data_IF_179336524646
#
_entry.id   IF_179336524646
#
_cell.length_a   1.000
_cell.length_b   1.000
_cell.length_c   1.000
_cell.angle_alpha   90.00
_cell.angle_beta   90.00
_cell.angle_gamma   90.00
#
_symmetry.space_group_name_H-M   'P 1'
#
loop_
_entity.id
_entity.type
_entity.pdbx_description
1 polymer ?
#
# COMPACT_ATOMS: atom_id res chain seq x y z
N UNK A 1 3.07 6.90 36.07
CA UNK A 1 3.97 6.68 35.01
C UNK A 1 5.22 5.98 35.27
N UNK A 2 5.87 6.35 36.37
CA UNK A 2 7.56 5.88 36.99
C UNK A 2 7.08 4.07 37.07
N UNK A 3 5.96 3.39 37.49
CA UNK A 3 5.68 2.15 37.73
C UNK A 3 5.74 1.59 36.16
N UNK A 4 5.51 1.69 34.97
CA UNK A 4 5.80 1.73 33.91
C UNK A 4 7.29 1.68 33.16
N UNK A 5 7.89 3.07 33.50
CA UNK A 5 9.33 2.79 33.42
C UNK A 5 9.98 1.63 34.37
N UNK A 6 9.76 1.38 35.19
CA UNK A 6 10.14 0.31 36.01
C UNK A 6 10.40 -0.73 35.61
N UNK A 7 9.27 -1.05 35.34
CA UNK A 7 8.93 -2.56 34.63
C UNK A 7 9.71 -2.46 33.16
N UNK A 8 9.42 -1.72 32.54
CA UNK A 8 10.51 -1.29 31.60
C UNK A 8 11.99 -2.06 31.35
N UNK A 9 12.83 -1.59 32.86
CA UNK A 9 13.92 -1.90 32.81
C UNK A 9 14.15 -3.29 33.10
N UNK A 10 13.30 -4.11 33.44
CA UNK A 10 13.69 -5.03 33.74
C UNK A 10 13.30 -6.11 32.48
N UNK A 11 13.32 -5.54 31.27
CA UNK A 11 13.13 -6.14 29.89
C UNK A 11 14.00 -5.85 29.21
N UNK A 12 15.43 -5.85 29.44
CA UNK A 12 16.47 -5.70 28.78
C UNK A 12 17.28 -6.81 28.23
N UNK A 13 17.23 -7.02 26.37
CA UNK A 13 17.89 -5.59 25.74
C UNK A 13 16.53 -5.00 24.96
N UNK A 14 15.07 -4.49 25.39
CA UNK A 14 14.30 -4.07 24.25
C UNK A 14 14.76 -2.79 23.04
N UNK A 15 16.26 -1.82 23.80
CA UNK A 15 16.40 -0.83 23.00
C UNK A 15 16.86 -1.22 21.64
N UNK A 16 17.37 -2.34 21.50
CA UNK A 16 18.23 -2.68 20.19
C UNK A 16 16.94 -3.54 19.44
N UNK A 17 15.61 -3.94 19.69
CA UNK A 17 14.77 -4.24 18.79
C UNK A 17 13.21 -3.51 18.50
N UNK A 18 13.57 -2.92 19.13
CA UNK A 18 12.49 -1.68 19.22
C UNK A 18 12.40 -1.05 17.49
N UNK A 19 13.58 -0.28 17.74
CA UNK A 19 13.52 0.92 16.20
C UNK A 19 13.30 -0.49 14.75
N UNK A 20 13.73 -1.31 14.92
CA UNK A 20 13.54 -2.18 13.76
C UNK A 20 12.22 -2.30 13.80
N UNK A 21 11.58 -3.07 14.98
CA UNK A 21 10.25 -3.39 15.03
C UNK A 21 9.36 -2.14 14.45
N UNK A 22 9.50 -0.88 15.07
CA UNK A 22 8.82 0.33 14.56
C UNK A 22 8.24 0.36 13.54
N UNK A 23 9.56 0.60 12.85
CA UNK A 23 9.80 0.57 11.49
C UNK A 23 8.96 -0.34 10.53
N UNK A 24 9.33 -1.79 10.77
CA UNK A 24 8.89 -2.67 9.93
C UNK A 24 7.05 -2.35 10.47
N UNK A 25 6.40 -2.54 11.57
CA UNK A 25 5.04 -1.91 12.08
C UNK A 25 4.38 -0.98 10.97
N UNK A 26 5.00 0.33 10.66
CA UNK A 26 4.89 1.48 10.34
C UNK A 26 4.58 1.22 8.92
N UNK A 27 5.69 0.16 8.28
CA UNK A 27 5.74 -0.25 6.86
C UNK A 27 4.46 -1.13 6.27
N UNK A 28 3.92 -2.06 7.26
CA UNK A 28 3.02 -3.09 7.22
C UNK A 28 1.63 -2.09 7.57
N UNK A 29 1.51 -1.08 8.30
CA UNK A 29 0.49 -0.23 8.12
C UNK A 29 0.19 0.21 7.03
N UNK A 30 1.30 1.11 6.17
CA UNK A 30 1.55 1.91 5.11
C UNK A 30 1.12 0.68 3.71
N UNK A 31 1.22 -0.48 4.16
CA UNK A 31 1.01 -1.49 2.92
C UNK A 31 -0.66 -1.93 3.09
N UNK A 32 -1.46 -2.00 4.55
CA UNK A 32 -2.88 -2.27 4.21
C UNK A 32 -3.05 -0.89 3.94
N UNK A 33 -3.07 0.08 4.15
CA UNK A 33 -3.83 1.63 3.80
C UNK A 33 -3.39 1.28 2.35
N UNK A 34 -3.49 1.15 1.64
CA UNK A 34 -2.96 0.44 0.20
C UNK A 34 -3.71 -0.58 -0.24
N UNK A 35 -4.01 -1.44 0.17
CA UNK A 35 -4.93 -2.76 0.06
C UNK A 35 -6.17 -1.93 0.21
N UNK A 36 -6.45 -1.19 1.46
CA UNK A 36 -7.90 -0.27 0.90
C UNK A 36 -8.15 0.59 0.04
N UNK A 37 -7.28 1.58 -0.16
CA UNK A 37 -7.50 2.21 -0.83
C UNK A 37 -7.39 1.36 -2.61
N UNK A 38 -7.00 0.06 -2.86
CA UNK A 38 -7.23 -0.69 -4.35
C UNK A 38 -8.85 -1.04 -4.54
N UNK A 39 -9.74 -0.65 -3.73
CA UNK A 39 -10.45 -1.47 -3.21
C UNK A 39 -11.40 -0.11 -4.73
N UNK A 40 -10.97 1.12 -3.79
CA UNK A 40 -12.35 1.92 -4.88
C UNK A 40 -12.04 1.69 -6.57
N UNK A 41 -10.46 1.60 -7.17
CA UNK A 41 -10.51 1.18 -8.52
C UNK A 41 -11.05 -0.19 -8.54
N UNK A 42 -10.77 -1.11 -7.67
CA UNK A 42 -11.55 -2.25 -8.35
C UNK A 42 -12.96 -1.74 -8.99
N UNK A 43 -13.47 -1.47 -7.55
CA UNK A 43 -15.11 -1.15 -7.79
C UNK A 43 -15.65 -0.24 -9.13
N UNK A 44 -14.68 1.04 -9.18
CA UNK A 44 -14.66 1.72 -10.06
C UNK A 44 -15.14 1.59 -11.73
N UNK A 45 -13.43 0.20 -11.69
CA UNK A 45 -13.65 -0.84 -12.94
C UNK A 45 -14.83 -1.49 -13.87
N UNK A 46 -15.78 -1.97 -12.19
CA UNK A 46 -16.88 -3.05 -12.46
C UNK A 46 -18.12 -2.24 -12.50
N UNK A 47 -18.44 -0.89 -12.56
CA UNK A 47 -19.53 -0.78 -11.88
C UNK A 47 -19.49 0.80 -13.36
N UNK A 48 -18.24 1.14 -13.42
CA UNK A 48 -18.15 2.65 -14.19
C UNK A 48 -16.97 2.77 -14.85
N UNK A 49 -16.95 1.83 -16.10
CA UNK A 49 -15.37 1.51 -16.65
C UNK A 49 -15.20 2.65 -17.52
N UNK A 50 -15.92 3.70 -18.08
CA UNK A 50 -15.88 4.91 -18.65
C UNK A 50 -15.44 6.32 -17.47
N UNK A 51 -15.68 5.95 -16.24
CA UNK A 51 -15.43 7.20 -15.26
C UNK A 51 -14.19 7.20 -15.20
N UNK A 52 -13.13 5.95 -15.04
CA UNK A 52 -11.59 5.88 -14.98
C UNK A 52 -11.36 7.38 -15.35
N UNK A 53 -10.47 7.84 -14.28
CA UNK A 53 -9.92 9.04 -14.66
C UNK A 53 -8.60 8.59 -15.75
N UNK A 54 -8.52 8.86 -16.81
CA UNK A 54 -7.61 8.87 -17.76
C UNK A 54 -6.66 9.78 -17.51
N UNK A 55 -5.43 9.22 -17.06
CA UNK A 55 -3.93 9.67 -16.84
C UNK A 55 -3.14 9.35 -18.02
N UNK A 56 -3.04 10.12 -19.15
CA UNK A 56 -2.30 9.93 -20.05
C UNK A 56 -1.10 10.54 -20.24
N UNK A 57 -0.59 11.12 -19.38
CA UNK A 57 0.31 11.85 -19.15
C UNK A 57 1.65 11.33 -17.79
N UNK A 58 2.58 10.95 -18.29
CA UNK A 58 3.33 10.78 -17.16
C UNK A 58 3.56 11.52 -15.52
N UNK A 59 3.34 11.21 -15.10
CA UNK A 59 3.29 12.71 -14.06
C UNK A 59 4.78 12.95 -13.50
N UNK A 60 5.06 14.16 -13.17
CA UNK A 60 6.44 14.94 -13.10
C UNK A 60 7.06 14.05 -11.59
N UNK A 61 8.00 13.83 -11.56
CA UNK A 61 8.83 12.74 -10.46
C UNK A 61 8.61 13.84 -8.68
N UNK A 62 7.66 13.81 -8.46
CA UNK A 62 7.54 14.10 -6.98
C UNK A 62 7.27 13.11 -6.02
N UNK A 63 7.70 13.46 -4.58
CA UNK A 63 8.15 13.16 -3.71
C UNK A 63 6.02 13.42 -2.82
N UNK A 64 5.22 13.19 -3.33
CA UNK A 64 3.84 13.03 -2.92
C UNK A 64 2.76 12.16 -2.94
N UNK A 65 2.01 11.86 -1.92
CA UNK A 65 0.64 11.10 -2.37
C UNK A 65 0.27 11.16 -3.33
N UNK A 66 0.01 12.52 -3.90
CA UNK A 66 -0.84 12.56 -5.49
C UNK A 66 0.03 12.20 -6.90
N UNK A 67 1.26 11.73 -6.11
CA UNK A 67 2.25 11.13 -7.27
C UNK A 67 2.19 10.15 -7.40
N UNK A 68 2.19 9.46 -6.18
CA UNK A 68 1.65 7.95 -6.50
C UNK A 68 0.39 7.60 -6.83
N UNK A 69 -0.24 8.49 -6.88
CA UNK A 69 -1.86 7.83 -6.79
C UNK A 69 -2.24 8.23 -8.89
N UNK A 70 -1.47 9.15 -9.09
CA UNK A 70 -1.49 8.86 -10.54
C UNK A 70 -0.53 8.45 -11.11
N UNK A 71 0.38 8.25 -10.54
CA UNK A 71 1.53 7.02 -11.38
C UNK A 71 0.53 5.84 -11.72
N UNK A 72 0.18 5.21 -10.26
CA UNK A 72 -1.00 4.35 -10.31
C UNK A 72 -1.83 4.11 -11.63
N UNK A 73 -2.52 5.23 -11.44
CA UNK A 73 -3.87 5.90 -12.69
C UNK A 73 -3.04 5.49 -14.14
N UNK A 74 -2.02 5.92 -14.16
CA UNK A 74 -1.20 6.01 -15.21
C UNK A 74 -1.22 4.49 -15.92
N UNK A 75 -0.41 3.86 -15.09
CA UNK A 75 0.11 2.39 -15.73
C UNK A 75 -1.61 1.25 -16.05
N UNK A 76 -2.63 2.02 -14.68
CA UNK A 76 -3.97 1.50 -14.92
C UNK A 76 -4.71 1.93 -16.41
N UNK A 77 -5.15 3.08 -16.59
CA UNK A 77 -4.86 3.37 -17.87
C UNK A 77 -4.30 3.20 -18.94
N UNK A 78 -3.35 2.83 -19.08
CA UNK A 78 -2.07 2.14 -19.99
C UNK A 78 -2.35 0.73 -20.37
N UNK A 79 -2.57 0.03 -19.33
CA UNK A 79 -3.28 -1.54 -19.05
C UNK A 79 -4.99 -1.78 -19.82
N UNK A 80 -5.65 -0.86 -19.49
CA UNK A 80 -7.02 -0.88 -20.03
C UNK A 80 -6.84 -0.32 -21.65
N UNK A 81 -6.12 0.58 -21.48
CA UNK A 81 -6.32 1.10 -23.09
C UNK A 81 -5.24 0.38 -23.95
N UNK A 82 -4.51 -0.50 -23.76
CA UNK A 82 -4.00 -1.51 -24.43
C UNK A 82 -4.91 -3.05 -24.61
N UNK A 83 -5.46 -3.27 -23.09
CA UNK A 83 -5.94 -4.62 -23.06
C UNK A 83 -7.63 -4.47 -22.49
N UNK A 84 -8.67 -5.01 -22.93
CA UNK A 84 -10.20 -4.80 -22.26
C UNK A 84 -10.18 -4.60 -20.68
N UNK A 85 -11.21 -4.33 -20.50
CA UNK A 85 -11.28 -3.87 -19.31
C UNK A 85 -11.02 -5.09 -17.91
N UNK A 86 -10.84 -6.46 -18.30
CA UNK A 86 -10.61 -7.90 -18.12
C UNK A 86 -9.06 -7.43 -17.10
N UNK A 87 -8.19 -6.77 -18.06
CA UNK A 87 -6.83 -6.88 -17.84
C UNK A 87 -6.66 -6.09 -16.66
N UNK A 88 -7.43 -4.88 -16.82
CA UNK A 88 -7.54 -3.99 -15.80
C UNK A 88 -7.68 -4.64 -14.59
N UNK A 89 -8.78 -5.10 -14.37
CA UNK A 89 -9.23 -6.03 -13.21
C UNK A 89 -8.37 -6.90 -12.44
N UNK A 90 -7.74 -7.45 -13.66
CA UNK A 90 -6.40 -8.45 -12.94
C UNK A 90 -5.20 -7.78 -12.60
N UNK A 91 -4.84 -6.86 -13.03
CA UNK A 91 -3.86 -5.81 -12.73
C UNK A 91 -3.93 -5.12 -11.32
N UNK A 92 -5.34 -4.97 -11.31
CA UNK A 92 -5.43 -4.59 -9.56
C UNK A 92 -5.51 -5.86 -8.39
N UNK A 93 -5.83 -6.43 -9.08
CA UNK A 93 -6.05 -7.70 -8.46
C UNK A 93 -4.67 -8.32 -7.92
N UNK A 94 -4.10 -8.20 -8.82
CA UNK A 94 -2.33 -8.78 -8.46
C UNK A 94 -1.42 -8.15 -7.71
N UNK A 95 -1.87 -6.49 -7.93
CA UNK A 95 -1.18 -5.67 -7.44
C UNK A 95 -1.48 -6.05 -5.55
N UNK A 96 -2.90 -6.06 -5.79
CA UNK A 96 -3.43 -5.76 -4.27
C UNK A 96 -2.90 -7.09 -3.44
N UNK A 97 -2.96 -7.92 -4.09
CA UNK A 97 -2.52 -9.35 -3.52
C UNK A 97 -0.80 -9.30 -3.12
N UNK A 98 -0.13 -8.88 -3.94
CA UNK A 98 1.46 -8.33 -3.75
C UNK A 98 1.45 -7.62 -2.38
N UNK A 99 0.76 -6.17 -2.31
CA UNK A 99 0.71 -5.57 -1.51
C UNK A 99 0.12 -6.27 0.31
N UNK A 100 -0.73 -7.36 -0.26
CA UNK A 100 -1.39 -7.56 1.15
C UNK A 100 -0.21 -8.74 1.60
N UNK A 101 0.46 -9.02 0.59
CA UNK A 101 1.66 -10.41 0.69
C UNK A 101 3.00 -9.43 1.87
N UNK A 102 3.01 -8.14 1.31
CA UNK A 102 4.34 -7.43 1.81
C UNK A 102 3.25 -6.87 2.87
N UNK A 103 2.20 -6.68 3.14
CA UNK A 103 2.10 -6.16 4.59
C UNK A 103 1.85 -7.44 5.80
N UNK A 104 1.63 -8.48 5.29
CA UNK A 104 1.33 -9.45 6.04
C UNK A 104 2.67 -10.30 6.80
N UNK A 105 3.49 -9.94 5.58
CA UNK A 105 4.87 -10.75 5.55
C UNK A 105 5.72 -9.38 6.77
N UNK A 106 5.30 -8.00 6.40
CA UNK A 106 6.44 -7.24 7.29
C UNK A 106 5.22 -7.25 8.67
N UNK A 107 4.37 -7.57 8.75
CA UNK A 107 3.54 -7.92 10.21
C UNK A 107 4.78 -9.28 10.63
N UNK A 108 4.53 -10.15 10.38
CA UNK A 108 5.27 -11.66 10.72
C UNK A 108 6.55 -11.00 11.02
N UNK A 109 7.36 -9.82 10.62
CA UNK A 109 8.86 -10.28 10.59
C UNK A 109 8.73 -9.56 11.99
N UNK A 110 7.39 -8.46 12.18
CA UNK A 110 7.58 -7.81 13.64
C UNK A 110 6.65 -8.27 14.17
N UNK A 111 6.48 -8.96 14.79
CA UNK A 111 6.50 -9.90 15.77
C UNK A 111 7.59 -10.75 16.38
#
# INVERSE_FOLDING_TARGET
MKTFFRLLSFAKPYGRYWPTYLLISIFSMIFGIFNFALVAPIVRIIFSPNAIVQQLTMPEFSISVDYFTNLFQYYLTKIIGRSSLLNGLLFVSIFMLFMSFCSNLSNYIAQ
#
